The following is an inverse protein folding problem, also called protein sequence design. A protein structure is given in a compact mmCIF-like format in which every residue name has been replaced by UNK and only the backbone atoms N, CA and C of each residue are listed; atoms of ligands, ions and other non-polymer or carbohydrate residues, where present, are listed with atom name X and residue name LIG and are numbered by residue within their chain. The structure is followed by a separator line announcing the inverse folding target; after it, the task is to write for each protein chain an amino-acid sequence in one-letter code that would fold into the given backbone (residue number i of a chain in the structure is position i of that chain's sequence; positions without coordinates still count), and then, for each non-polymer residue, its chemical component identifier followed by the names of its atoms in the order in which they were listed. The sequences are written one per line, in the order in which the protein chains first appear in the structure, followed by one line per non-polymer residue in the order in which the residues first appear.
data_IF_527853055598
#
_entry.id   IF_527853055598
#
_cell.length_a   1.000
_cell.length_b   1.000
_cell.length_c   1.000
_cell.angle_alpha   90.00
_cell.angle_beta   90.00
_cell.angle_gamma   90.00
#
_symmetry.space_group_name_H-M   'P 1'
#
loop_
_entity.id
_entity.type
_entity.pdbx_description
1 polymer ?
#
# COMPACT_ATOMS: atom_id res chain seq x y z
N UNK A 1 -4.82 -30.63 6.45
CA UNK A 1 -3.87 -29.37 7.19
C UNK A 1 -4.76 -28.34 7.99
N UNK A 2 -4.63 -27.99 9.15
CA UNK A 2 -5.14 -26.71 9.16
C UNK A 2 -4.21 -25.50 9.06
N UNK A 3 -4.30 -24.68 8.31
CA UNK A 3 -3.96 -23.30 8.19
C UNK A 3 -2.67 -23.26 7.39
N UNK A 4 -2.89 -24.22 6.22
CA UNK A 4 -2.20 -23.93 4.98
C UNK A 4 -2.52 -22.87 3.73
N UNK A 5 -3.88 -22.31 3.18
CA UNK A 5 -4.26 -21.32 3.00
C UNK A 5 -2.99 -20.31 2.46
N UNK A 6 -2.93 -19.52 1.75
CA UNK A 6 -1.98 -18.11 1.54
C UNK A 6 -2.88 -17.25 2.59
N UNK A 7 -2.41 -16.58 3.67
CA UNK A 7 -2.74 -15.38 4.23
C UNK A 7 -2.20 -14.51 3.84
N UNK A 8 -2.91 -13.10 4.13
CA UNK A 8 -2.08 -11.98 4.46
C UNK A 8 -2.98 -10.78 5.26
N UNK A 9 -2.09 -9.59 5.92
CA UNK A 9 -2.71 -8.81 7.08
C UNK A 9 -2.74 -7.46 6.50
N UNK A 10 -3.70 -6.66 6.42
CA UNK A 10 -3.59 -5.34 6.21
C UNK A 10 -4.08 -4.84 7.79
N UNK A 11 -2.94 -3.64 7.82
CA UNK A 11 -2.92 -2.69 9.25
C UNK A 11 -3.40 -1.35 8.64
N UNK A 12 -4.70 -0.81 8.76
CA UNK A 12 -4.73 -0.11 8.56
C UNK A 12 -6.21 0.78 8.66
N UNK A 13 -6.68 2.43 8.49
CA UNK A 13 -8.32 2.42 8.58
C UNK A 13 -9.20 2.06 8.04
N UNK A 14 -10.13 1.73 8.04
CA UNK A 14 -11.60 1.33 7.30
C UNK A 14 -11.87 2.85 6.00
N UNK A 15 -12.32 2.65 5.29
CA UNK A 15 -13.12 3.32 4.29
C UNK A 15 -14.43 2.84 3.96
N UNK A 16 -15.27 3.72 4.37
CA UNK A 16 -16.95 3.26 4.56
C UNK A 16 -17.05 3.63 2.88
N UNK A 17 -16.76 4.08 1.99
CA UNK A 17 -17.44 4.10 0.60
C UNK A 17 -16.61 2.84 -0.39
N UNK A 18 -15.34 2.34 0.11
CA UNK A 18 -15.01 1.05 -0.02
C UNK A 18 -14.05 0.74 -1.05
N UNK A 19 -13.41 1.92 -1.36
CA UNK A 19 -12.62 2.59 -2.48
C UNK A 19 -10.91 2.36 -2.14
N UNK A 20 -10.97 2.35 -0.87
CA UNK A 20 -9.45 2.54 -0.23
C UNK A 20 -9.64 2.19 1.07
N UNK A 21 -8.42 1.78 1.58
CA UNK A 21 -7.67 1.02 2.61
C UNK A 21 -8.18 0.13 3.31
N UNK A 22 -8.60 -0.68 4.48
CA UNK A 22 -9.14 -1.84 4.40
C UNK A 22 -9.84 -2.48 3.73
N UNK A 23 -10.93 -2.22 2.95
CA UNK A 23 -11.85 -2.22 1.84
C UNK A 23 -11.10 -2.44 0.45
N UNK A 24 -10.43 -1.63 0.07
CA UNK A 24 -9.73 -1.70 -0.92
C UNK A 24 -8.59 -3.08 -0.71
N UNK A 25 -7.67 -3.27 0.28
CA UNK A 25 -7.29 -4.37 0.60
C UNK A 25 -7.58 -5.47 0.83
N UNK A 26 -8.86 -5.69 1.43
CA UNK A 26 -9.63 -7.18 1.60
C UNK A 26 -10.16 -7.65 -0.16
N UNK A 27 -10.62 -6.34 -0.81
CA UNK A 27 -10.96 -6.84 -2.34
C UNK A 27 -10.15 -7.27 -3.05
N UNK A 28 -8.67 -6.58 -3.03
CA UNK A 28 -7.50 -7.19 -3.31
C UNK A 28 -7.10 -8.39 -3.55
N UNK A 29 -6.95 -8.42 -2.07
CA UNK A 29 -6.10 -10.23 -1.37
C UNK A 29 -7.30 -11.10 -2.07
N UNK A 30 -8.55 -11.15 -2.01
CA UNK A 30 -9.47 -11.93 -2.47
C UNK A 30 -9.63 -12.21 -3.70
N UNK A 31 -9.60 -11.18 -4.30
CA UNK A 31 -9.34 -10.91 -5.83
C UNK A 31 -8.01 -12.25 -6.64
N UNK A 32 -7.10 -11.54 -5.26
CA UNK A 32 -5.72 -12.75 -5.80
C UNK A 32 -5.73 -13.80 -5.04
N UNK A 33 -6.52 -14.43 -4.75
CA UNK A 33 -6.99 -16.07 -4.23
C UNK A 33 -6.32 -16.02 -2.40
N UNK A 34 -6.22 -14.68 -1.70
CA UNK A 34 -5.88 -14.82 -0.31
C UNK A 34 -6.61 -14.70 0.49
N UNK A 35 -6.57 -15.34 1.58
CA UNK A 35 -7.56 -15.08 2.89
C UNK A 35 -6.77 -13.66 3.73
N UNK A 36 -8.13 -12.93 3.64
CA UNK A 36 -7.14 -11.90 4.23
C UNK A 36 -7.63 -11.24 5.50
N UNK A 37 -6.93 -10.62 6.23
CA UNK A 37 -7.17 -10.30 7.95
C UNK A 37 -6.98 -8.87 7.93
N UNK A 38 -7.44 -8.51 9.04
CA UNK A 38 -6.95 -7.00 9.20
C UNK A 38 -6.62 -7.18 10.92
N UNK A 39 -6.16 -6.12 11.39
CA UNK A 39 -6.00 -4.71 12.07
C UNK A 39 -6.78 -3.26 11.76
N UNK A 40 -7.78 -2.89 12.53
CA UNK A 40 -8.29 -1.43 12.20
C UNK A 40 -7.27 -0.62 13.26
N UNK A 41 -7.13 0.23 12.53
CA UNK A 41 -6.25 0.96 13.02
C UNK A 41 -7.47 2.69 13.79
N UNK A 42 -8.10 3.27 12.55
CA UNK A 42 -9.21 3.72 12.32
C UNK A 42 -10.49 3.36 12.00
N UNK A 43 -11.69 3.98 12.19
CA UNK A 43 -12.37 3.75 11.39
C UNK A 43 -13.02 5.37 10.84
N UNK A 44 -13.59 5.17 9.16
CA UNK A 44 -13.79 6.55 8.52
C UNK A 44 -15.25 6.35 7.93
N UNK A 45 -15.72 7.92 8.30
CA UNK A 45 -17.05 8.16 7.36
C UNK A 45 -16.62 9.01 6.58
N UNK A 46 -16.28 7.74 4.77
CA UNK A 46 -16.12 8.28 3.75
C UNK A 46 -16.64 7.68 2.68
N UNK A 47 -16.86 8.50 2.23
CA UNK A 47 -17.52 8.09 0.61
C UNK A 47 -16.71 9.22 -0.81
N UNK A 48 -16.81 8.66 -2.05
CA UNK A 48 -16.62 9.07 -3.05
C UNK A 48 -15.99 10.77 -3.54
N UNK A 49 -17.09 11.65 -2.58
CA UNK A 49 -16.36 13.42 -1.98
C UNK A 49 -15.41 13.35 -1.35
N UNK A 50 -14.89 12.61 -0.39
CA UNK A 50 -14.07 12.63 0.88
C UNK A 50 -14.41 11.98 2.25
N UNK A 51 -13.97 12.85 2.70
CA UNK A 51 -13.65 12.17 4.32
C UNK A 51 -14.86 13.16 5.25
N UNK A 52 -15.56 12.98 5.48
CA UNK A 52 -16.42 13.14 6.84
C UNK A 52 -16.61 13.46 8.12
N UNK A 53 -15.77 11.90 8.60
CA UNK A 53 -15.54 11.68 10.56
C UNK A 53 -14.52 11.03 10.21
N UNK A 54 -13.83 10.75 10.67
CA UNK A 54 -13.08 9.47 11.46
C UNK A 54 -12.78 9.33 13.35
N UNK A 55 -12.61 8.24 13.26
CA UNK A 55 -12.70 8.13 14.89
C UNK A 55 -11.76 6.93 15.21
N UNK A 56 -10.51 7.17 15.56
CA UNK A 56 -8.98 6.39 15.99
C UNK A 56 -9.64 5.45 16.74
N UNK A 57 -9.28 4.40 16.63
CA UNK A 57 -8.99 3.49 17.53
C UNK A 57 -8.37 3.01 18.83
N UNK A 58 -8.73 2.78 20.00
CA UNK A 58 -8.02 2.59 20.90
C UNK A 58 -6.66 2.07 21.07
N UNK A 59 -5.54 1.85 21.31
CA UNK A 59 -4.45 1.55 21.27
C UNK A 59 -4.49 -0.04 22.19
N UNK A 60 -5.48 -0.05 23.02
CA UNK A 60 -5.64 -1.30 23.15
C UNK A 60 -6.29 -2.50 23.00
N UNK A 61 -7.52 -1.79 22.03
CA UNK A 61 -8.32 -2.77 20.87
C UNK A 61 -7.04 -2.87 19.48
N UNK A 62 -5.94 -2.15 19.70
CA UNK A 62 -5.30 -2.64 18.09
C UNK A 62 -4.36 -3.90 18.98
N UNK A 63 -4.07 -3.74 19.80
CA UNK A 63 -2.96 -4.83 20.27
C UNK A 63 -3.60 -6.20 20.58
N UNK A 64 -5.46 -5.87 21.11
CA UNK A 64 -5.72 -7.29 20.81
C UNK A 64 -5.98 -7.92 19.82
N UNK A 65 -6.03 -7.22 18.67
CA UNK A 65 -6.41 -7.56 17.49
C UNK A 65 -5.01 -7.93 17.12
N UNK A 66 -3.74 -7.73 17.16
CA UNK A 66 -2.74 -7.95 16.80
C UNK A 66 -2.46 -9.29 17.56
N UNK A 67 -2.58 -10.05 18.83
CA UNK A 67 -2.57 -10.43 19.49
C UNK A 67 -3.05 -11.73 19.11
N UNK A 68 -4.72 -11.40 18.96
CA UNK A 68 -5.42 -12.61 18.32
C UNK A 68 -5.28 -13.49 17.26
N UNK A 69 -4.48 -12.54 15.98
CA UNK A 69 -4.33 -12.92 15.09
C UNK A 69 -2.95 -13.66 15.10
N UNK A 70 -2.14 -13.50 15.94
CA UNK A 70 -0.90 -13.70 16.29
C UNK A 70 -1.14 -15.20 16.83
N UNK A 71 -2.18 -15.75 17.60
CA UNK A 71 -2.60 -16.96 18.51
C UNK A 71 -3.00 -17.94 17.41
N UNK A 72 -3.98 -17.27 16.34
CA UNK A 72 -4.41 -18.31 15.51
C UNK A 72 -3.62 -18.65 14.20
N UNK A 73 -3.24 -17.25 13.42
CA UNK A 73 -3.49 -17.72 11.95
C UNK A 73 -1.77 -17.62 11.59
N UNK A 74 -1.62 -18.20 10.25
CA UNK A 74 -0.13 -18.37 9.76
C UNK A 74 -0.24 -17.45 8.69
N UNK A 75 0.05 -16.27 8.69
CA UNK A 75 0.26 -14.68 7.85
C UNK A 75 1.36 -14.60 7.58
N UNK A 76 1.51 -15.05 6.46
CA UNK A 76 3.08 -15.08 5.45
C UNK A 76 3.45 -13.32 5.04
N UNK A 77 2.19 -12.44 4.68
CA UNK A 77 2.78 -11.37 4.47
C UNK A 77 1.98 -10.04 5.29
N UNK A 78 2.38 -8.94 5.60
CA UNK A 78 1.27 -7.98 5.55
C UNK A 78 1.60 -6.55 5.54
N UNK A 79 0.80 -5.66 5.36
CA UNK A 79 0.93 -4.22 4.99
C UNK A 79 0.19 -3.50 5.85
N UNK A 80 0.91 -2.34 5.73
CA UNK A 80 0.48 -0.93 6.36
C UNK A 80 -0.11 -0.04 5.49
N UNK A 81 -1.09 0.48 5.52
CA UNK A 81 -1.63 1.75 5.78
C UNK A 81 -2.09 2.99 5.87
N UNK A 82 -2.97 3.66 6.00
CA UNK A 82 -3.18 4.86 6.88
C UNK A 82 -3.30 4.63 8.14
N UNK A 83 -2.22 5.43 9.14
CA UNK A 83 -1.92 4.73 10.55
C UNK A 83 -2.83 5.87 11.60
N UNK A 84 -3.15 6.98 10.97
CA UNK A 84 -4.27 7.87 11.77
C UNK A 84 -3.42 8.80 12.14
N UNK A 85 -2.43 8.76 13.41
CA UNK A 85 -2.20 9.67 14.54
C UNK A 85 -0.64 9.08 14.79
N UNK A 86 0.41 9.94 15.38
CA UNK A 86 1.67 9.31 15.83
C UNK A 86 1.71 8.40 17.36
N UNK A 87 0.54 8.14 17.83
CA UNK A 87 -0.07 7.31 19.05
C UNK A 87 -0.08 6.01 18.35
N UNK A 88 -0.78 6.09 17.33
CA UNK A 88 -1.25 4.54 16.63
C UNK A 88 -0.06 3.97 15.72
N UNK A 89 0.46 5.06 15.61
CA UNK A 89 1.73 4.70 14.76
C UNK A 89 2.89 3.45 15.37
N UNK A 90 3.02 4.33 16.59
CA UNK A 90 3.87 3.84 17.63
C UNK A 90 3.21 2.09 18.22
N UNK A 91 2.12 2.26 18.59
CA UNK A 91 1.55 1.13 18.47
C UNK A 91 1.39 -0.18 17.74
N UNK A 92 1.63 0.18 16.27
CA UNK A 92 1.41 -0.67 15.10
C UNK A 92 3.07 -0.87 15.36
N UNK A 93 3.76 0.06 15.31
CA UNK A 93 5.10 -0.42 15.42
C UNK A 93 5.58 -1.21 16.47
N UNK A 94 5.43 -1.04 18.15
CA UNK A 94 5.79 -1.78 18.79
C UNK A 94 4.81 -3.62 17.88
N UNK A 95 3.71 -3.61 17.72
CA UNK A 95 3.19 -5.11 17.67
C UNK A 95 3.84 -5.66 16.27
N UNK A 96 4.47 -5.16 15.73
CA UNK A 96 4.89 -5.33 14.04
C UNK A 96 6.24 -6.03 14.63
N UNK A 97 7.21 -5.34 15.93
CA UNK A 97 8.09 -5.60 16.58
C UNK A 97 8.10 -6.99 17.83
N UNK A 98 6.65 -7.04 18.41
CA UNK A 98 6.61 -7.79 18.79
C UNK A 98 6.14 -9.59 17.87
N UNK A 99 5.30 -9.14 16.96
CA UNK A 99 4.62 -10.60 16.49
C UNK A 99 5.06 -10.66 14.80
N UNK A 100 5.39 -11.96 14.16
CA UNK A 100 6.08 -12.00 13.69
C UNK A 100 4.76 -12.45 12.29
N UNK A 101 4.38 -11.33 10.73
CA UNK A 101 3.44 -11.53 10.35
C UNK A 101 4.00 -11.65 8.89
N UNK A 102 5.40 -12.12 8.75
CA UNK A 102 6.27 -12.37 7.56
C UNK A 102 6.55 -10.87 7.20
N UNK A 103 6.49 -11.04 5.38
CA UNK A 103 6.88 -10.00 4.73
C UNK A 103 6.11 -8.54 4.46
N UNK A 104 6.79 -7.43 5.12
CA UNK A 104 5.88 -6.44 5.76
C UNK A 104 6.20 -4.60 4.61
N UNK A 105 4.78 -5.07 4.08
CA UNK A 105 4.57 -3.86 2.81
C UNK A 105 4.46 -2.59 3.63
N UNK A 106 5.22 -1.26 3.47
CA UNK A 106 5.00 -0.07 3.98
C UNK A 106 4.32 0.58 2.96
N UNK A 107 2.95 1.08 2.61
CA UNK A 107 2.42 1.68 2.17
C UNK A 107 2.05 3.59 3.07
N UNK A 108 3.13 3.94 2.96
CA UNK A 108 3.60 5.63 3.90
C UNK A 108 2.18 6.52 3.50
N UNK A 109 1.05 6.23 3.52
CA UNK A 109 -0.63 7.03 3.22
C UNK A 109 -0.19 8.19 4.36
N UNK A 110 0.51 9.57 3.87
CA UNK A 110 0.72 10.57 4.55
C UNK A 110 -0.47 11.91 4.12
N UNK A 111 -0.34 11.65 3.20
CA UNK A 111 -1.08 12.58 2.38
C UNK A 111 -2.31 12.21 1.03
N UNK A 112 -3.56 13.05 1.21
CA UNK A 112 -4.38 12.73 0.48
C UNK A 112 -4.75 13.13 -0.80
N UNK A 113 -5.43 11.99 -1.74
CA UNK A 113 -5.07 12.98 -3.32
C UNK A 113 -5.56 14.04 -3.21
N UNK A 114 -6.22 14.78 -2.80
CA UNK A 114 -6.46 16.57 -2.78
C UNK A 114 -5.35 16.98 -2.40
N UNK A 115 -4.02 16.32 -1.80
CA UNK A 115 -2.79 17.34 -1.56
C UNK A 115 -3.14 17.66 0.35
N UNK A 116 -3.97 17.27 0.79
CA UNK A 116 -4.13 17.51 2.47
C UNK A 116 -3.10 16.40 3.01
N UNK A 117 -3.01 16.69 4.49
CA UNK A 117 -1.84 15.95 4.92
C UNK A 117 -2.86 15.42 5.83
N UNK A 118 -2.71 13.82 5.77
CA UNK A 118 -3.65 12.84 6.60
C UNK A 118 -2.72 12.57 8.21
N UNK A 119 -1.26 12.93 7.55
CA UNK A 119 -0.46 12.61 9.12
C UNK A 119 -0.30 14.21 10.04
N UNK A 120 0.59 14.06 10.80
CA UNK A 120 1.17 15.33 11.38
C UNK A 120 2.20 15.02 11.76
N UNK A 121 2.99 15.97 11.40
CA UNK A 121 5.16 16.01 11.33
C UNK A 121 5.30 15.43 12.05
N UNK A 122 5.05 15.38 13.45
CA UNK A 122 5.32 13.70 14.50
C UNK A 122 4.92 12.94 13.87
N UNK A 123 3.95 12.18 13.14
CA UNK A 123 3.45 11.07 12.67
C UNK A 123 4.35 10.36 11.81
N UNK A 124 4.67 11.56 10.92
CA UNK A 124 5.80 11.45 9.85
C UNK A 124 7.02 11.22 10.10
N UNK A 125 7.27 11.61 11.02
CA UNK A 125 9.33 11.49 11.71
C UNK A 125 8.88 9.70 12.58
N UNK A 126 7.71 9.04 13.48
CA UNK A 126 7.44 7.88 13.30
C UNK A 126 7.50 7.37 12.69
N UNK A 127 6.96 7.27 11.39
CA UNK A 127 6.81 6.56 10.15
C UNK A 127 8.17 6.40 9.69
N UNK A 128 9.45 7.46 9.42
CA UNK A 128 10.25 7.45 8.66
C UNK A 128 11.68 6.52 9.89
N UNK A 129 11.33 6.98 11.23
CA UNK A 129 12.24 6.87 11.85
C UNK A 129 12.12 5.09 12.77
N UNK A 130 11.00 4.70 12.83
CA UNK A 130 10.73 3.72 13.21
C UNK A 130 9.78 2.52 12.29
N UNK A 131 8.78 2.71 11.41
CA UNK A 131 7.89 1.83 10.67
C UNK A 131 9.23 1.37 9.51
N UNK A 132 9.71 2.53 8.83
CA UNK A 132 10.30 2.48 7.80
C UNK A 132 11.43 1.27 8.12
N UNK A 133 12.31 1.66 8.59
CA UNK A 133 13.20 0.57 9.15
C UNK A 133 12.81 -0.75 9.58
N UNK A 134 11.37 -1.38 9.22
CA UNK A 134 10.95 -2.43 9.70
C UNK A 134 10.90 -3.03 8.13
N UNK A 135 10.17 -1.95 6.98
CA UNK A 135 10.08 -2.42 5.83
C UNK A 135 10.76 -3.31 5.06
N UNK A 136 10.02 -4.58 4.34
CA UNK A 136 10.61 -5.31 3.45
C UNK A 136 10.68 -4.81 1.88
N UNK A 137 9.41 -3.79 1.96
CA UNK A 137 8.89 -3.14 0.81
C UNK A 137 8.53 -2.03 1.31
N UNK A 138 8.48 -0.66 0.77
CA UNK A 138 8.18 0.94 0.78
C UNK A 138 7.78 1.27 -0.63
N UNK A 139 6.38 1.31 -0.35
CA UNK A 139 5.58 2.04 -1.77
C UNK A 139 5.65 3.31 -1.87
N UNK A 140 6.08 4.27 -1.62
CA UNK A 140 5.71 5.87 -1.17
C UNK A 140 5.41 6.30 -2.93
N UNK A 141 4.33 7.24 -3.54
CA UNK A 141 4.53 7.93 -4.44
C UNK A 141 4.68 8.93 -4.17
N UNK A 142 4.80 10.16 -4.94
CA UNK A 142 5.98 10.98 -5.54
C UNK A 142 6.10 12.16 -4.42
N UNK A 143 4.74 12.81 -3.96
CA UNK A 143 4.75 13.72 -2.41
C UNK A 143 5.05 12.66 -1.03
N UNK A 144 4.67 11.49 -1.51
CA UNK A 144 5.38 10.88 -0.08
C UNK A 144 6.98 10.71 0.05
N UNK A 145 7.46 10.03 -1.12
CA UNK A 145 8.65 10.35 -1.33
C UNK A 145 9.68 11.25 -0.74
N UNK A 146 9.02 12.38 -1.74
CA UNK A 146 9.03 13.78 -0.96
C UNK A 146 9.69 14.20 -0.06
N UNK A 147 8.81 13.87 0.93
CA UNK A 147 8.25 14.33 2.11
C UNK A 147 9.25 13.18 3.12
N UNK A 148 9.06 11.66 3.14
CA UNK A 148 10.11 11.11 3.59
C UNK A 148 11.50 11.39 3.36
N UNK A 149 11.94 11.50 2.03
CA UNK A 149 13.52 11.81 1.89
C UNK A 149 13.72 13.63 2.26
N UNK A 150 12.59 14.30 2.70
CA UNK A 150 12.86 15.89 2.57
C UNK A 150 13.64 16.71 1.16
N UNK A 151 13.83 15.85 -0.47
CA UNK A 151 13.95 16.14 -1.25
C UNK A 151 12.73 16.34 -2.54
N UNK A 152 13.07 17.34 -3.36
CA UNK A 152 12.72 17.63 -4.52
C UNK A 152 12.21 16.50 -5.79
N UNK A 153 11.95 16.14 -6.15
CA UNK A 153 11.79 14.92 -6.99
C UNK A 153 11.24 15.49 -8.30
N UNK A 154 11.99 16.01 -9.78
CA UNK A 154 11.40 16.48 -10.84
C UNK A 154 11.99 15.58 -11.91
N UNK A 155 12.68 14.30 -11.61
CA UNK A 155 13.01 14.04 -12.88
C UNK A 155 13.38 12.61 -12.40
N UNK A 156 13.58 11.40 -13.31
CA UNK A 156 14.03 9.90 -12.90
C UNK A 156 15.30 9.75 -12.32
N UNK A 157 16.21 10.22 -12.44
CA UNK A 157 17.48 10.61 -11.84
C UNK A 157 17.26 10.67 -10.54
N UNK A 158 16.36 12.03 -9.83
CA UNK A 158 16.01 12.13 -8.74
C UNK A 158 15.28 11.36 -7.65
N UNK A 159 14.18 10.78 -8.35
CA UNK A 159 13.70 9.69 -8.43
C UNK A 159 14.19 8.45 -7.85
N UNK A 160 14.75 8.13 -8.54
CA UNK A 160 16.23 6.83 -8.35
C UNK A 160 17.26 7.36 -6.84
N UNK A 161 17.53 8.71 -7.00
CA UNK A 161 18.14 9.21 -5.58
C UNK A 161 17.44 8.76 -4.24
N UNK A 162 15.68 9.20 -4.60
CA UNK A 162 14.81 9.14 -3.39
C UNK A 162 15.08 7.37 -2.83
N UNK A 163 14.82 6.67 -3.82
CA UNK A 163 14.66 5.55 -3.95
C UNK A 163 15.93 5.10 -3.31
N UNK A 164 17.52 5.50 -3.29
CA UNK A 164 18.46 5.40 -2.30
C UNK A 164 18.70 5.48 -0.63
N UNK A 165 17.49 6.36 -0.98
CA UNK A 165 17.65 7.42 0.24
C UNK A 165 16.72 6.78 0.74
N UNK A 166 15.72 6.07 0.94
CA UNK A 166 14.76 5.74 1.37
C UNK A 166 15.45 3.68 1.86
N UNK A 167 15.84 3.61 0.91
CA UNK A 167 16.92 2.31 1.35
C UNK A 167 18.14 2.27 2.18
N UNK A 168 18.18 3.96 2.24
CA UNK A 168 19.58 4.11 3.87
C UNK A 168 18.70 4.19 4.48
N UNK A 169 17.45 4.45 4.83
CA UNK A 169 16.61 4.76 5.99
C UNK A 169 16.16 3.25 6.65
N UNK A 170 16.60 2.24 6.22
CA UNK A 170 16.41 0.58 5.71
C UNK A 170 15.71 -0.14 5.39
N UNK A 171 14.65 0.54 4.41
CA UNK A 171 13.67 -0.30 3.94
C UNK A 171 14.71 -1.25 2.88
N UNK A 172 14.23 -2.04 2.99
CA UNK A 172 14.99 -3.15 2.34
C UNK A 172 14.97 -3.01 0.16
N UNK A 173 13.61 -3.33 0.31
CA UNK A 173 12.97 -2.81 -1.26
C UNK A 173 12.66 -1.61 -1.36
N UNK A 174 12.25 -0.65 -2.30
CA UNK A 174 11.72 0.67 -2.60
C UNK A 174 11.04 0.38 -4.07
N UNK A 175 9.73 0.92 -4.10
CA UNK A 175 8.78 1.10 -5.07
C UNK A 175 8.31 2.79 -5.09
N UNK A 176 9.20 3.21 -5.92
CA UNK A 176 8.34 4.62 -5.70
C UNK A 176 7.57 4.98 -7.20
N UNK A 177 6.58 5.55 -6.65
CA UNK A 177 5.08 5.52 -7.55
C UNK A 177 4.98 6.65 -8.02
N UNK A 178 4.66 6.97 -9.22
CA UNK A 178 4.30 7.99 -10.30
C UNK A 178 4.97 8.84 -11.15
N UNK A 179 5.99 8.49 -11.35
CA UNK A 179 6.57 8.80 -12.20
C UNK A 179 6.10 9.46 -13.64
N UNK A 180 6.34 10.74 -14.11
CA UNK A 180 5.94 11.04 -15.77
C UNK A 180 6.35 12.18 -16.28
N UNK A 181 7.53 12.55 -16.01
CA UNK A 181 8.72 13.30 -16.05
C UNK A 181 8.96 12.97 -17.70
N UNK A 182 8.87 12.13 -18.56
CA UNK A 182 9.51 12.23 -19.91
C UNK A 182 8.43 12.00 -21.09
N UNK A 183 7.26 11.57 -20.27
CA UNK A 183 5.94 11.74 -20.75
C UNK A 183 4.52 11.44 -20.15
N UNK A 184 3.79 12.66 -20.31
CA UNK A 184 2.61 12.40 -19.97
C UNK A 184 1.58 11.39 -20.08
N UNK A 185 1.86 10.54 -20.77
CA UNK A 185 1.02 9.60 -20.90
C UNK A 185 1.28 8.37 -20.57
N UNK A 186 2.57 8.31 -19.93
CA UNK A 186 3.14 6.99 -19.06
C UNK A 186 3.10 7.28 -17.56
N UNK A 187 2.86 6.37 -16.86
CA UNK A 187 3.17 5.82 -15.35
C UNK A 187 4.33 5.26 -14.94
N UNK A 188 5.08 5.90 -15.02
CA UNK A 188 6.84 5.15 -14.20
C UNK A 188 7.17 5.14 -13.01
N UNK A 189 6.81 3.83 -12.82
CA UNK A 189 7.33 3.50 -11.34
C UNK A 189 8.97 2.92 -11.11
N UNK A 190 9.98 3.52 -10.28
CA UNK A 190 11.12 3.39 -10.17
C UNK A 190 11.36 2.29 -8.68
N UNK A 191 11.56 0.86 -9.33
CA UNK A 191 12.40 -0.02 -8.23
C UNK A 191 13.40 0.00 -8.24
N UNK A 192 13.52 -0.19 -7.11
CA UNK A 192 15.12 -0.84 -6.30
C UNK A 192 15.23 -1.71 -5.66
N UNK A 193 15.73 -2.82 -5.69
CA UNK A 193 15.89 -4.24 -4.75
C UNK A 193 17.20 -4.00 -3.41
N UNK A 194 16.65 -4.98 -2.92
CA UNK A 194 17.95 -5.36 -1.45
C UNK A 194 19.01 -5.49 -2.00
N UNK A 195 19.09 -6.29 -3.42
CA UNK A 195 20.55 -6.06 -3.80
C UNK A 195 20.97 -5.45 -4.86
N UNK A 196 20.56 -3.69 -4.50
CA UNK A 196 20.87 -3.20 -5.17
C UNK A 196 20.51 -3.12 -6.76
N UNK A 197 19.84 -4.51 -7.38
CA UNK A 197 19.27 -4.06 -8.88
C UNK A 197 18.33 -3.08 -8.86
N UNK A 198 17.90 -2.24 -9.89
CA UNK A 198 16.79 -1.26 -10.12
C UNK A 198 16.47 -1.36 -11.53
N UNK A 199 15.01 -0.84 -11.85
CA UNK A 199 14.35 -1.23 -13.11
C UNK A 199 13.22 -0.22 -13.15
N UNK A 200 12.62 0.08 -13.99
CA UNK A 200 11.36 0.72 -13.94
C UNK A 200 10.21 0.04 -14.54
N UNK A 201 9.18 0.01 -14.09
CA UNK A 201 7.86 -0.53 -14.09
C UNK A 201 7.01 0.68 -14.92
N UNK A 202 7.06 0.60 -16.13
CA UNK A 202 6.10 1.49 -17.46
C UNK A 202 4.46 0.93 -17.59
N UNK A 203 3.84 1.92 -17.75
CA UNK A 203 2.27 1.83 -18.18
C UNK A 203 1.49 2.29 -18.64
N UNK A 204 0.87 2.38 -19.42
CA UNK A 204 0.03 3.57 -20.43
C UNK A 204 -0.95 4.25 -19.23
N UNK A 205 -0.69 5.87 -19.06
CA UNK A 205 -1.65 6.30 -18.32
C UNK A 205 -3.14 6.55 -19.05
N UNK A 206 -3.95 6.33 -18.21
CA UNK A 206 -5.23 6.47 -18.87
C UNK A 206 -5.74 7.51 -18.14
N UNK A 207 -6.53 8.46 -18.76
CA UNK A 207 -6.75 9.78 -17.91
C UNK A 207 -8.55 9.48 -17.78
N UNK A 208 -8.53 9.48 -16.26
CA UNK A 208 -10.00 9.03 -15.55
C UNK A 208 -9.82 9.49 -13.88
N UNK A 209 -10.91 10.22 -13.64
CA UNK A 209 -11.35 10.71 -12.34
C UNK A 209 -10.96 9.45 -11.31
N UNK A 210 -11.48 8.04 -12.17
CA UNK A 210 -11.94 7.27 -11.07
C UNK A 210 -10.35 6.00 -10.67
N UNK A 211 -9.59 6.73 -9.52
CA UNK A 211 -8.30 6.56 -8.81
C UNK A 211 -8.14 6.51 -8.09
N UNK A 212 -9.53 6.53 -6.62
CA UNK A 212 -9.32 6.38 -5.17
C UNK A 212 -8.66 4.82 -4.99
N UNK A 213 -8.23 4.74 -4.19
CA UNK A 213 -7.64 3.74 -3.66
C UNK A 213 -6.65 2.77 -4.48
N UNK A 214 -6.17 3.87 -5.32
CA UNK A 214 -4.44 3.32 -6.46
C UNK A 214 -3.61 2.85 -5.40
N UNK A 215 -3.29 3.51 -4.34
CA UNK A 215 -1.67 3.20 -3.70
C UNK A 215 -2.08 1.68 -2.85
N UNK A 216 -3.48 1.56 -2.19
CA UNK A 216 -3.87 0.58 -1.51
C UNK A 216 -4.03 -0.78 -2.42
N UNK A 217 -4.09 -0.43 -3.71
CA UNK A 217 -4.68 -1.71 -4.31
C UNK A 217 -3.29 -2.27 -4.71
N UNK A 218 -2.30 -1.36 -5.37
CA UNK A 218 -1.07 -1.77 -5.95
C UNK A 218 -0.16 -2.68 -4.91
N UNK A 219 -0.10 -1.85 -3.44
CA UNK A 219 0.19 -2.84 -2.11
C UNK A 219 -0.45 -3.72 -1.77
N UNK A 220 -1.20 -3.94 -1.65
CA UNK A 220 -2.11 -5.32 -1.05
C UNK A 220 -2.05 -6.21 -2.29
N UNK A 221 -2.01 -5.68 -3.50
CA UNK A 221 -1.62 -7.09 -4.99
C UNK A 221 -0.27 -7.33 -4.19
N UNK A 222 0.86 -6.39 -3.91
CA UNK A 222 2.20 -7.00 -3.88
C UNK A 222 2.04 -7.62 -2.36
N UNK A 223 1.73 -7.36 -1.64
CA UNK A 223 1.73 -8.17 -0.34
C UNK A 223 0.85 -9.13 -0.28
N UNK A 224 0.14 -9.87 -1.31
CA UNK A 224 -1.22 -11.06 -1.79
C UNK A 224 -0.35 -11.96 -2.71
N UNK A 225 0.74 -11.33 -3.69
CA UNK A 225 1.45 -12.27 -4.13
C UNK A 225 2.69 -12.70 -3.07
N UNK A 226 3.23 -11.85 -2.50
CA UNK A 226 4.25 -12.30 -1.73
C UNK A 226 3.84 -13.05 -0.68
N UNK A 227 2.46 -13.16 -0.12
CA UNK A 227 1.70 -13.86 0.66
C UNK A 227 2.10 -15.88 -0.24
N UNK A 228 1.84 -15.44 -1.00
CA UNK A 228 1.69 -16.54 -2.02
C UNK A 228 3.42 -17.56 -2.32
N UNK A 229 4.25 -16.96 -2.10
CA UNK A 229 5.73 -17.05 -2.13
C UNK A 229 6.01 -16.85 -3.07
N UNK A 230 5.78 -15.56 -4.07
CA UNK A 230 6.09 -15.20 -5.31
C UNK A 230 7.31 -14.33 -4.45
N UNK A 231 8.30 -14.08 -5.84
CA UNK A 231 9.69 -13.59 -5.39
C UNK A 231 9.43 -11.90 -5.30
N UNK A 232 10.30 -11.20 -4.65
CA UNK A 232 9.74 -9.48 -4.90
C UNK A 232 9.43 -8.42 -6.39
N UNK A 233 10.69 -9.22 -7.50
CA UNK A 233 10.11 -8.63 -8.73
C UNK A 233 9.12 -9.16 -8.89
N UNK A 234 8.82 -10.39 -8.97
CA UNK A 234 7.04 -11.47 -9.25
C UNK A 234 5.86 -10.91 -8.92
N UNK A 235 6.33 -10.21 -7.50
CA UNK A 235 5.40 -9.17 -6.73
C UNK A 235 4.90 -7.80 -7.62
N UNK A 236 6.36 -7.28 -7.50
CA UNK A 236 5.91 -6.02 -7.82
C UNK A 236 5.50 -5.98 -9.73
N UNK A 237 5.81 -6.62 -10.42
CA UNK A 237 5.34 -6.43 -11.73
C UNK A 237 4.10 -7.25 -12.04
N UNK A 238 3.25 -7.92 -11.26
CA UNK A 238 2.09 -8.30 -10.85
C UNK A 238 1.20 -6.99 -10.55
N UNK A 239 1.90 -6.78 -9.49
CA UNK A 239 1.12 -5.28 -8.73
C UNK A 239 0.82 -4.38 -9.78
N UNK A 240 1.72 -4.22 -10.18
CA UNK A 240 1.90 -2.88 -11.93
C UNK A 240 0.78 -3.19 -12.48
N UNK A 241 0.87 -4.88 -12.95
CA UNK A 241 -0.04 -5.27 -14.37
C UNK A 241 -1.87 -5.03 -13.79
N UNK A 242 -1.78 -5.86 -12.45
CA UNK A 242 -2.88 -5.44 -11.70
C UNK A 242 -4.11 -4.08 -11.88
N UNK A 243 -2.89 -2.78 -10.74
CA UNK A 243 -3.50 -1.80 -10.72
C UNK A 243 -3.99 -1.34 -12.55
N UNK A 244 -2.77 -1.24 -13.52
CA UNK A 244 -3.57 -0.85 -14.71
C UNK A 244 -4.80 -1.81 -14.84
N UNK A 245 -4.69 -2.82 -14.86
CA UNK A 245 -5.90 -3.55 -15.33
C UNK A 245 -7.42 -2.77 -14.67
N UNK A 246 -7.44 -2.50 -13.35
CA UNK A 246 -8.33 -2.21 -12.76
C UNK A 246 -8.63 -0.86 -12.81
N UNK A 247 -7.88 0.11 -13.47
CA UNK A 247 -8.17 1.61 -14.12
C UNK A 247 -8.88 1.63 -15.30
N UNK A 248 -7.84 0.41 -16.01
CA UNK A 248 -8.18 0.27 -17.94
C UNK A 248 -9.94 -0.35 -17.48
N UNK A 249 -10.02 -0.99 -16.61
CA UNK A 249 -11.23 -1.59 -16.93
C UNK A 249 -12.72 -1.14 -15.99
N UNK A 250 -11.91 0.27 -15.44
CA UNK A 250 -13.14 0.95 -14.13
C UNK A 250 -14.48 0.35 -14.55
N UNK A 251 -15.12 1.18 -13.21
CA UNK A 251 -16.89 1.22 -13.09
C UNK A 251 -16.74 2.92 -12.89
N UNK A 252 -18.22 2.66 -12.95
CA UNK A 252 -18.76 3.80 -12.27
C UNK A 252 -19.51 4.18 -11.04
N UNK A 253 -18.74 4.37 -9.90
CA UNK A 253 -19.71 4.37 -9.05
C UNK A 253 -19.13 5.72 -7.66
N UNK A 254 -20.42 6.24 -7.32
CA UNK A 254 -20.23 7.85 -6.98
C UNK A 254 -20.34 8.69 -8.01
N UNK A 255 -19.96 9.84 -7.14
CA UNK A 255 -20.02 11.26 -7.61
C UNK A 255 -19.00 11.82 -7.79
N UNK A 256 -17.73 11.93 -6.28
CA UNK A 256 -16.98 12.30 -7.01
C UNK A 256 -15.54 11.76 -7.46
N UNK A 257 -14.12 11.44 -6.86
CA UNK A 257 -13.13 10.64 -7.34
C UNK A 257 -13.78 8.95 -6.85
N UNK A 258 -14.30 8.09 -8.26
CA UNK A 258 -14.57 7.00 -7.93
C UNK A 258 -13.57 6.03 -7.46
N UNK A 259 -13.93 4.79 -7.13
CA UNK A 259 -12.71 4.15 -7.15
C UNK A 259 -12.63 3.01 -8.11
N UNK A 260 -11.29 1.69 -7.81
CA UNK A 260 -10.95 0.97 -8.79
C UNK A 260 -11.69 -0.40 -9.33
N UNK A 261 -11.98 -0.72 -10.33
CA UNK A 261 -12.28 -1.86 -10.42
C UNK A 261 -11.44 -3.03 -10.24
N UNK A 262 -11.76 -3.76 -9.05
CA UNK A 262 -11.01 -4.96 -8.40
C UNK A 262 -11.21 -6.02 -8.93
N UNK A 263 -12.70 -6.42 -9.55
CA UNK A 263 -12.93 -7.56 -10.76
C UNK A 263 -11.89 -7.33 -11.57
N UNK A 264 -10.94 -6.25 -12.59
CA UNK A 264 -10.03 -6.63 -13.28
C UNK A 264 -9.35 -7.55 -13.32
N UNK A 265 -9.65 -8.31 -14.98
CA UNK A 265 -8.44 -9.37 -14.92
C UNK A 265 -7.17 -8.80 -15.13
N UNK A 266 -6.27 -9.58 -15.16
CA UNK A 266 -4.66 -9.14 -16.20
C UNK A 266 -4.98 -9.88 -17.10
N UNK A 267 -4.03 -9.05 -18.44
CA UNK A 267 -4.10 -9.77 -19.79
C UNK A 267 -3.48 -11.43 -19.99
N UNK A 268 -2.75 -11.95 -18.91
CA UNK A 268 -2.19 -13.01 -19.20
C UNK A 268 -3.27 -13.91 -18.02
N UNK A 269 -4.32 -13.56 -17.36
CA UNK A 269 -5.27 -14.48 -16.94
C UNK A 269 -6.83 -14.67 -17.84
N UNK A 270 -6.74 -14.10 -19.11
CA UNK A 270 -7.89 -13.93 -19.72
C UNK A 270 -7.71 -14.81 -20.43
N UNK A 271 -6.82 -15.60 -20.84
CA UNK A 271 -6.44 -16.76 -22.03
C UNK A 271 -6.59 -17.89 -20.74
N UNK A 272 -7.39 -18.18 -19.93
CA UNK A 272 -7.33 -19.68 -19.24
C UNK A 272 -9.18 -19.95 -19.20
N UNK A 273 -9.81 -19.15 -20.38
CA UNK A 273 -11.36 -19.28 -20.03
C UNK A 273 -11.86 -19.83 -21.76
#
# INVERSE_FOLDING_TARGET
MTNDFPQALTIAGTDSGGGAGISADFKTMQMRGVFATMVVVAVTAQNTLGVQDALAMPPELIDEQFASLAADFKISACKTGMLADPLRVKTVVNNLKRYNFGLLTVDPVMIAKGGAKLLSDDAIDVVRDQLLPLADLVTPNLPEAEELTQMTITTEATMATAGRRLQSMGAKNVLVKGGHFSSEDEANDYVLLENGRSFWLTSKRKKTRNTHGTGDTISSCITAELAKGKSMEEALRIGKAYVEATIKQGINVGHGHGPLNHWAKIRSEQNEI
#
